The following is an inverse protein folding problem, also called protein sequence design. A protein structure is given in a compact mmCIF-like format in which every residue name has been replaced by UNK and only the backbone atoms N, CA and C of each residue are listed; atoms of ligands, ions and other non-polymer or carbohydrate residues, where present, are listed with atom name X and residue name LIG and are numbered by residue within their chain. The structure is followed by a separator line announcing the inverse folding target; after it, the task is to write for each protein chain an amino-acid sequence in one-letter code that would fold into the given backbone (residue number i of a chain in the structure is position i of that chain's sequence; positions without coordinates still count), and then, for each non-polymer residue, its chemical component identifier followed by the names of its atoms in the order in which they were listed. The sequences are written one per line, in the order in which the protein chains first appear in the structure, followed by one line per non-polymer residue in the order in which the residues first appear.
data_IF_433403384098
#
_entry.id   IF_433403384098
#
_cell.length_a   1.000
_cell.length_b   1.000
_cell.length_c   1.000
_cell.angle_alpha   90.00
_cell.angle_beta   90.00
_cell.angle_gamma   90.00
#
_symmetry.space_group_name_H-M   'P 1'
#
loop_
_entity.id
_entity.type
_entity.pdbx_description
1 polymer ?
#
# COMPACT_ATOMS: atom_id res chain seq x y z
N UNK A 1 -58.62 -5.09 -2.12
CA UNK A 1 -58.10 -4.30 -2.93
C UNK A 1 -56.88 -4.49 -2.88
N UNK A 2 -56.12 -4.32 -0.93
CA UNK A 2 -55.06 -3.78 -0.95
C UNK A 2 -54.15 -5.28 -0.97
N UNK A 3 -54.85 -6.26 -0.66
CA UNK A 3 -54.24 -7.65 -0.44
C UNK A 3 -53.62 -8.16 -1.65
N UNK A 4 -53.82 -7.64 -2.80
CA UNK A 4 -53.56 -7.93 -4.11
C UNK A 4 -51.83 -7.39 -4.30
N UNK A 5 -51.88 -6.00 -4.59
CA UNK A 5 -50.77 -5.41 -3.87
C UNK A 5 -49.71 -5.88 -3.15
N UNK A 6 -49.90 -6.53 -2.15
CA UNK A 6 -49.06 -6.79 -0.74
C UNK A 6 -48.38 -8.15 -1.01
N UNK A 7 -48.70 -9.28 -1.74
CA UNK A 7 -48.58 -10.48 -2.14
C UNK A 7 -47.14 -10.49 -3.47
N UNK A 8 -48.26 -9.57 -4.72
CA UNK A 8 -46.96 -9.48 -5.89
C UNK A 8 -45.70 -8.52 -5.52
N UNK A 9 -45.97 -7.79 -4.16
CA UNK A 9 -44.47 -7.19 -3.62
C UNK A 9 -43.70 -8.19 -3.35
N UNK A 10 -44.63 -9.27 -2.35
CA UNK A 10 -43.53 -10.40 -1.97
C UNK A 10 -43.17 -11.08 -2.41
N UNK A 11 -43.47 -11.45 -3.78
CA UNK A 11 -43.48 -12.44 -4.64
C UNK A 11 -41.74 -11.94 -5.27
N UNK A 12 -41.97 -10.38 -5.98
CA UNK A 12 -41.21 -10.01 -6.63
C UNK A 12 -39.81 -10.01 -5.52
N UNK A 13 -40.16 -9.54 -4.36
CA UNK A 13 -38.96 -9.31 -3.55
C UNK A 13 -38.10 -11.06 -3.16
N UNK A 14 -39.31 -12.06 -3.17
CA UNK A 14 -38.75 -13.11 -3.30
C UNK A 14 -38.01 -13.73 -4.64
N UNK A 15 -38.25 -13.18 -5.71
CA UNK A 15 -37.80 -13.28 -7.09
C UNK A 15 -36.17 -12.34 -7.28
N UNK A 16 -36.18 -11.12 -6.64
CA UNK A 16 -34.92 -10.65 -6.27
C UNK A 16 -33.85 -11.72 -5.34
N UNK A 17 -34.27 -11.65 -4.26
CA UNK A 17 -33.79 -12.72 -3.57
C UNK A 17 -33.19 -13.97 -4.20
N UNK A 18 -34.10 -14.50 -4.84
CA UNK A 18 -33.27 -15.72 -5.60
C UNK A 18 -32.69 -15.32 -6.96
N UNK A 19 -32.86 -14.33 -7.75
CA UNK A 19 -31.71 -13.44 -8.78
C UNK A 19 -30.35 -13.53 -7.87
N UNK A 20 -30.39 -12.72 -6.58
CA UNK A 20 -29.39 -12.32 -5.60
C UNK A 20 -28.43 -13.68 -5.77
N UNK A 21 -29.29 -14.54 -4.81
CA UNK A 21 -28.12 -15.68 -4.24
C UNK A 21 -27.59 -16.66 -5.79
N UNK A 22 -28.40 -16.85 -6.53
CA UNK A 22 -27.84 -17.24 -8.20
C UNK A 22 -26.49 -16.43 -8.61
N UNK A 23 -26.92 -14.90 -9.11
CA UNK A 23 -25.69 -14.41 -8.86
C UNK A 23 -24.44 -14.49 -8.05
N UNK A 24 -24.41 -14.77 -6.72
CA UNK A 24 -23.56 -14.89 -5.75
C UNK A 24 -22.88 -16.42 -6.18
N UNK A 25 -24.02 -17.27 -6.15
CA UNK A 25 -23.22 -18.82 -6.45
C UNK A 25 -22.37 -18.91 -7.94
N UNK A 26 -22.76 -18.03 -9.00
CA UNK A 26 -22.08 -18.38 -9.82
C UNK A 26 -20.80 -17.42 -9.75
N UNK A 27 -20.77 -16.39 -9.15
CA UNK A 27 -19.81 -15.52 -8.78
C UNK A 27 -18.56 -16.24 -8.19
N UNK A 28 -18.86 -16.99 -7.25
CA UNK A 28 -17.88 -18.06 -6.48
C UNK A 28 -17.53 -18.99 -6.96
N UNK A 29 -18.82 -20.11 -8.39
CA UNK A 29 -17.99 -20.79 -9.04
C UNK A 29 -17.22 -20.41 -10.20
N UNK A 30 -17.09 -18.63 -10.45
CA UNK A 30 -16.52 -18.55 -11.49
C UNK A 30 -14.81 -18.18 -10.94
N UNK A 31 -14.85 -18.04 -9.47
CA UNK A 31 -13.47 -17.83 -8.84
C UNK A 31 -12.78 -18.93 -8.24
N UNK A 32 -13.85 -19.81 -8.44
CA UNK A 32 -13.37 -21.34 -7.58
C UNK A 32 -12.54 -22.49 -9.18
N UNK A 33 -13.01 -21.88 -10.27
CA UNK A 33 -12.56 -21.88 -11.85
C UNK A 33 -11.47 -20.88 -12.41
N UNK A 34 -10.99 -19.96 -11.42
CA UNK A 34 -9.85 -19.05 -11.85
C UNK A 34 -8.85 -19.73 -10.98
N UNK A 35 -9.04 -20.14 -9.84
CA UNK A 35 -8.15 -20.06 -8.67
C UNK A 35 -7.86 -21.82 -8.05
N UNK A 36 -8.60 -22.96 -9.11
CA UNK A 36 -8.48 -23.61 -8.49
C UNK A 36 -8.25 -24.25 -6.78
N UNK A 37 -9.44 -24.38 -6.72
CA UNK A 37 -10.35 -25.35 -5.48
C UNK A 37 -9.03 -24.99 -4.03
N UNK A 38 -9.17 -24.03 -3.00
CA UNK A 38 -8.52 -24.32 -1.92
C UNK A 38 -9.65 -24.08 -0.56
N UNK A 39 -9.12 -25.59 -0.36
CA UNK A 39 -9.10 -25.67 1.32
C UNK A 39 -10.49 -25.92 2.07
N UNK A 40 -11.09 -27.01 2.07
CA UNK A 40 -11.83 -27.31 3.24
C UNK A 40 -10.89 -27.94 4.25
N UNK A 41 -10.51 -27.34 5.21
CA UNK A 41 -9.89 -27.90 6.62
C UNK A 41 -10.62 -28.88 7.56
N UNK A 42 -10.67 -30.02 7.69
CA UNK A 42 -11.11 -30.95 8.43
C UNK A 42 -9.67 -31.48 9.69
N UNK A 43 -10.37 -31.58 10.71
CA UNK A 43 -9.10 -31.53 12.07
C UNK A 43 -8.93 -33.51 11.56
N UNK A 44 -7.42 -33.88 12.55
CA UNK A 44 -7.51 -34.44 13.66
C UNK A 44 -5.86 -35.23 13.08
N UNK A 45 -5.38 -35.70 14.43
CA UNK A 45 -4.18 -36.48 14.69
C UNK A 45 -3.14 -36.78 14.35
N UNK A 46 -2.65 -36.38 15.56
CA UNK A 46 -1.65 -36.96 16.13
C UNK A 46 -0.08 -37.53 15.70
N UNK A 47 1.12 -37.29 16.89
CA UNK A 47 2.65 -37.88 16.53
C UNK A 47 3.59 -37.27 15.94
N UNK A 48 4.17 -36.65 16.74
CA UNK A 48 5.50 -36.95 18.13
C UNK A 48 6.78 -37.35 17.73
N UNK A 49 7.73 -36.47 17.54
CA UNK A 49 9.26 -36.93 18.15
C UNK A 49 10.60 -37.45 17.67
N UNK A 50 12.02 -37.14 17.18
CA UNK A 50 12.82 -36.44 17.60
C UNK A 50 13.95 -36.71 17.03
N UNK A 51 14.97 -35.49 16.80
CA UNK A 51 16.24 -35.43 16.65
C UNK A 51 17.21 -36.48 16.05
N UNK A 52 17.89 -36.34 15.29
CA UNK A 52 19.51 -36.19 15.11
C UNK A 52 20.34 -35.71 13.71
N UNK A 53 21.15 -35.51 13.31
CA UNK A 53 21.92 -34.04 12.57
C UNK A 53 22.29 -35.20 11.68
N UNK A 54 23.48 -34.83 10.60
CA UNK A 54 24.44 -33.85 10.99
C UNK A 54 24.82 -33.09 9.72
N UNK A 55 25.59 -32.04 10.32
CA UNK A 55 26.24 -30.83 9.11
C UNK A 55 26.80 -31.38 7.31
N UNK A 56 26.66 -30.75 6.64
CA UNK A 56 27.57 -30.29 5.39
C UNK A 56 27.63 -29.48 4.58
N UNK A 57 28.67 -28.59 4.60
CA UNK A 57 29.06 -27.48 3.87
C UNK A 57 29.17 -27.74 2.54
N UNK A 58 28.93 -26.74 1.69
CA UNK A 58 30.11 -25.54 0.88
C UNK A 58 28.91 -25.00 -0.21
N UNK A 59 29.57 -24.21 -0.91
CA UNK A 59 28.80 -23.16 -1.56
C UNK A 59 28.92 -23.28 -3.13
N UNK A 60 28.31 -22.76 -3.88
CA UNK A 60 29.00 -22.15 -4.82
C UNK A 60 27.66 -21.50 -6.03
N UNK A 61 27.43 -20.10 -6.79
CA UNK A 61 27.27 -19.61 -7.71
C UNK A 61 26.06 -19.66 -8.01
N UNK A 62 25.77 -18.17 -8.62
CA UNK A 62 24.98 -18.02 -10.13
C UNK A 62 23.74 -18.40 -10.01
N UNK A 63 22.74 -17.73 -9.62
CA UNK A 63 21.48 -17.48 -10.93
C UNK A 63 21.09 -16.08 -10.75
N UNK A 64 20.73 -15.66 -11.48
CA UNK A 64 20.31 -14.45 -12.13
C UNK A 64 19.06 -14.88 -12.20
N UNK A 65 18.28 -14.41 -11.65
CA UNK A 65 16.21 -14.83 -11.52
C UNK A 65 15.81 -13.10 -10.95
N UNK A 66 15.71 -12.60 -12.16
CA UNK A 66 14.55 -12.19 -12.71
C UNK A 66 13.09 -12.84 -12.23
N UNK A 67 12.47 -12.58 -11.30
CA UNK A 67 11.66 -13.17 -11.23
C UNK A 67 10.87 -13.15 -9.55
N UNK A 68 10.47 -11.86 -8.73
CA UNK A 68 9.46 -12.08 -7.78
C UNK A 68 9.35 -10.45 -7.67
N UNK A 69 8.34 -9.76 -8.55
CA UNK A 69 8.16 -8.44 -8.12
C UNK A 69 6.61 -8.15 -8.19
N UNK A 70 6.12 -9.00 -9.14
CA UNK A 70 4.66 -9.11 -9.77
C UNK A 70 3.23 -8.60 -8.86
N UNK A 71 4.02 -9.49 -7.53
CA UNK A 71 2.78 -9.56 -6.76
C UNK A 71 2.99 -8.12 -5.42
N UNK A 72 3.86 -7.42 -5.54
CA UNK A 72 3.56 -6.06 -4.48
C UNK A 72 3.03 -5.28 -5.43
N UNK A 73 2.90 -5.16 -6.50
CA UNK A 73 3.22 -3.95 -7.50
C UNK A 73 1.01 -3.32 -7.27
N UNK A 74 0.57 -4.86 -7.04
CA UNK A 74 -1.23 -4.73 -6.89
C UNK A 74 -1.58 -4.18 -5.66
N UNK A 75 -0.49 -4.86 -4.73
CA UNK A 75 -0.78 -4.55 -3.17
C UNK A 75 -0.33 -3.46 -2.91
N UNK A 76 0.64 -2.87 -3.25
CA UNK A 76 1.41 -1.41 -3.18
C UNK A 76 0.24 -0.20 -3.79
N UNK A 77 -0.32 -0.63 -5.21
CA UNK A 77 -1.51 0.10 -5.36
C UNK A 77 -2.49 0.07 -5.01
N UNK A 78 -3.38 -0.60 -4.79
CA UNK A 78 -4.50 -1.06 -3.35
C UNK A 78 -4.07 0.01 -2.31
N UNK A 79 -2.84 -0.14 -1.34
CA UNK A 79 -2.38 0.64 -0.50
C UNK A 79 -2.45 2.30 -0.37
N UNK A 80 -1.60 2.32 -1.65
CA UNK A 80 -1.82 3.87 -2.45
C UNK A 80 -2.92 4.44 -2.58
N UNK A 81 -4.06 3.67 -2.78
CA UNK A 81 -5.59 3.93 -3.06
C UNK A 81 -6.19 4.09 -2.03
N UNK A 82 -5.78 3.18 -0.90
CA UNK A 82 -6.90 3.20 0.59
C UNK A 82 -6.12 3.85 1.52
N UNK A 83 -4.59 4.37 1.22
CA UNK A 83 -4.23 5.73 2.55
C UNK A 83 -4.76 7.20 1.89
N UNK A 84 -5.43 7.29 2.34
CA UNK A 84 -6.57 9.01 2.12
C UNK A 84 -5.32 9.84 1.72
N UNK A 85 -5.22 10.48 0.55
CA UNK A 85 -4.26 11.42 0.26
C UNK A 85 -3.61 12.56 1.38
N UNK A 86 -2.57 11.80 2.01
CA UNK A 86 -2.30 12.57 3.04
C UNK A 86 -1.31 13.64 1.99
N UNK A 87 -1.72 15.22 2.31
CA UNK A 87 -1.13 16.02 1.56
C UNK A 87 0.34 16.58 2.26
N UNK A 88 1.19 16.89 2.08
CA UNK A 88 2.56 17.27 2.44
C UNK A 88 2.08 18.37 2.89
N UNK A 89 2.14 18.80 4.57
CA UNK A 89 2.26 19.90 4.74
C UNK A 89 2.91 20.89 4.47
N UNK A 90 2.45 22.51 4.29
CA UNK A 90 3.15 23.78 4.11
C UNK A 90 4.31 23.88 5.14
N UNK A 91 5.07 24.53 4.68
CA UNK A 91 6.34 25.01 5.84
C UNK A 91 6.72 26.78 5.47
N UNK A 92 6.35 27.39 6.65
CA UNK A 92 6.46 28.87 6.42
C UNK A 92 7.76 29.42 7.35
N UNK A 93 8.31 27.96 7.71
CA UNK A 93 9.27 28.66 8.62
C UNK A 93 9.69 28.48 10.20
N UNK A 94 8.33 28.48 10.40
CA UNK A 94 8.42 27.92 12.10
C UNK A 94 9.15 27.15 12.51
N UNK A 95 8.79 26.15 12.43
CA UNK A 95 9.57 24.98 12.86
C UNK A 95 9.75 23.79 11.89
N UNK A 96 10.99 24.00 11.45
CA UNK A 96 11.65 23.06 10.61
C UNK A 96 11.89 21.71 11.18
N UNK A 97 12.05 21.60 12.63
CA UNK A 97 12.21 20.06 12.96
C UNK A 97 10.68 19.13 13.17
N UNK A 98 10.16 20.17 13.22
CA UNK A 98 8.46 19.38 13.82
C UNK A 98 8.09 19.04 12.19
N UNK A 99 8.56 19.90 11.05
CA UNK A 99 8.10 19.98 9.86
C UNK A 99 8.47 18.50 8.89
N UNK A 100 10.23 18.72 9.03
CA UNK A 100 11.04 17.56 8.50
C UNK A 100 9.96 16.52 9.38
N UNK A 101 10.12 16.22 10.49
CA UNK A 101 9.44 14.89 10.99
C UNK A 101 8.05 14.82 10.71
N UNK A 102 7.04 15.73 10.39
CA UNK A 102 5.95 15.35 9.73
C UNK A 102 6.50 14.70 8.09
N UNK A 103 7.23 15.50 7.36
CA UNK A 103 6.98 15.33 5.81
C UNK A 103 8.19 13.76 6.01
N UNK A 104 9.43 13.26 6.77
CA UNK A 104 9.69 11.81 6.78
C UNK A 104 8.36 10.99 6.73
N UNK A 105 7.12 11.20 7.65
CA UNK A 105 5.99 10.03 8.39
C UNK A 105 5.19 9.96 6.89
N UNK A 106 5.25 10.98 6.44
CA UNK A 106 4.69 11.63 4.84
C UNK A 106 5.49 10.57 3.66
N UNK A 107 7.05 11.12 3.70
CA UNK A 107 7.38 10.15 2.56
C UNK A 107 7.50 8.87 2.78
N UNK A 108 7.61 8.35 4.06
CA UNK A 108 7.50 6.53 4.72
C UNK A 108 6.28 5.90 3.68
N UNK A 109 4.80 6.97 4.25
CA UNK A 109 3.84 6.05 4.14
C UNK A 109 3.29 6.50 2.59
N UNK A 110 4.13 7.37 1.86
CA UNK A 110 3.75 7.67 0.30
C UNK A 110 4.88 6.45 -0.61
N UNK A 111 5.78 5.65 0.03
CA UNK A 111 7.26 5.53 -0.62
C UNK A 111 7.68 6.26 -1.85
N UNK A 112 7.82 7.66 -1.28
CA UNK A 112 8.31 8.86 -1.96
C UNK A 112 9.79 8.16 -2.13
N UNK A 113 10.24 7.86 -3.60
CA UNK A 113 11.82 7.84 -4.19
C UNK A 113 12.42 9.40 -3.63
N UNK A 114 13.57 8.66 -2.89
CA UNK A 114 14.69 10.35 -2.15
C UNK A 114 14.72 11.44 -3.80
N UNK A 115 14.77 10.82 -4.73
CA UNK A 115 15.16 11.74 -5.85
C UNK A 115 13.81 12.94 -6.19
N UNK A 116 12.87 12.65 -5.33
CA UNK A 116 11.45 13.49 -5.58
C UNK A 116 10.99 14.06 -4.41
N UNK A 117 11.77 13.73 -3.45
CA UNK A 117 11.44 14.16 -2.21
C UNK A 117 11.90 15.77 -2.00
N UNK A 118 13.35 16.25 -2.50
CA UNK A 118 13.58 17.78 -2.47
C UNK A 118 12.66 18.21 -3.26
N UNK A 119 12.18 18.17 -4.10
CA UNK A 119 11.01 18.40 -5.39
C UNK A 119 9.58 18.85 -4.70
N UNK A 120 8.99 18.14 -3.57
CA UNK A 120 8.33 17.98 -2.80
C UNK A 120 8.05 18.90 -2.05
N UNK A 121 9.38 19.04 -1.26
CA UNK A 121 9.54 19.82 -0.63
C UNK A 121 9.57 21.39 -1.03
N UNK A 122 10.48 21.34 -1.57
CA UNK A 122 10.08 22.78 -2.40
C UNK A 122 8.88 23.15 -2.95
N UNK A 123 7.91 21.92 -3.09
CA UNK A 123 6.54 22.70 -3.22
C UNK A 123 5.63 22.90 -2.31
N UNK A 124 6.25 22.59 -1.04
CA UNK A 124 5.70 22.91 -0.17
C UNK A 124 6.07 24.07 0.89
N UNK A 125 6.93 24.89 0.51
CA UNK A 125 7.83 25.99 0.89
C UNK A 125 6.91 27.01 0.72
N UNK A 126 6.28 27.33 1.63
CA UNK A 126 6.12 28.92 2.23
C UNK A 126 6.55 30.40 2.36
N UNK A 127 6.13 31.76 1.38
CA UNK A 127 6.53 32.77 1.95
C UNK A 127 8.28 33.05 1.70
N UNK A 128 8.69 33.30 2.65
CA UNK A 128 10.46 33.47 2.79
C UNK A 128 11.39 32.70 2.51
N UNK A 129 10.81 31.36 2.95
CA UNK A 129 11.67 29.96 3.15
C UNK A 129 11.73 29.67 1.40
N UNK A 130 11.25 29.91 0.43
CA UNK A 130 11.19 30.27 -0.90
C UNK A 130 12.25 30.41 -1.43
N UNK A 131 12.83 31.52 -1.00
CA UNK A 131 14.06 32.35 -0.81
C UNK A 131 15.68 31.48 -0.90
N UNK A 132 15.30 30.96 0.13
CA UNK A 132 16.28 30.23 1.29
C UNK A 132 16.60 29.08 0.03
N UNK A 133 15.73 28.50 0.03
CA UNK A 133 15.74 27.08 -0.49
C UNK A 133 16.07 27.24 -2.18
N UNK A 134 15.57 28.10 -3.07
CA UNK A 134 16.24 28.45 -3.85
C UNK A 134 17.53 28.77 -4.33
N UNK A 135 18.02 29.31 -3.22
CA UNK A 135 19.35 29.31 -3.22
C UNK A 135 20.25 28.32 -2.70
N UNK A 136 19.85 27.77 -1.89
CA UNK A 136 20.04 25.91 -1.56
C UNK A 136 20.22 25.00 -2.87
N UNK A 137 19.75 25.67 -3.60
CA UNK A 137 18.92 24.39 -4.96
C UNK A 137 20.29 24.93 -6.08
N UNK A 138 20.40 26.48 -6.02
CA UNK A 138 21.29 26.72 -6.80
C UNK A 138 22.67 26.35 -6.88
N UNK A 139 22.92 26.27 -5.24
CA UNK A 139 24.17 25.35 -4.92
C UNK A 139 24.69 24.69 -5.31
N UNK A 140 23.73 23.60 -4.75
CA UNK A 140 23.80 22.25 -4.63
C UNK A 140 22.57 21.59 -5.63
N UNK A 141 23.09 21.20 -6.82
CA UNK A 141 21.99 20.41 -7.67
C UNK A 141 21.45 19.39 -7.74
N UNK A 142 22.47 18.37 -6.75
CA UNK A 142 22.45 16.95 -6.35
C UNK A 142 22.09 17.31 -4.96
N UNK A 143 21.04 18.21 -4.18
CA UNK A 143 21.05 18.02 -3.07
C UNK A 143 20.08 17.30 -2.55
N UNK A 144 20.65 16.28 -1.68
CA UNK A 144 19.85 15.05 -1.07
C UNK A 144 18.72 15.54 -0.16
N UNK A 145 17.70 14.77 0.25
CA UNK A 145 17.02 15.06 1.14
C UNK A 145 17.29 15.13 2.92
N UNK A 146 18.87 14.67 3.34
CA UNK A 146 19.54 14.67 4.08
C UNK A 146 20.08 15.88 4.00
N UNK A 147 20.93 16.24 3.08
CA UNK A 147 21.45 17.28 3.11
C UNK A 147 20.86 18.47 3.11
N UNK A 148 19.54 18.72 2.64
CA UNK A 148 18.31 19.80 3.17
C UNK A 148 17.84 19.44 4.65
N UNK A 149 17.55 18.46 5.01
CA UNK A 149 17.19 18.47 6.45
C UNK A 149 18.58 19.49 7.30
N UNK A 150 19.80 18.80 7.11
CA UNK A 150 21.03 19.47 7.67
C UNK A 150 20.57 21.05 7.66
N UNK A 151 20.26 21.70 6.19
CA UNK A 151 20.83 22.81 6.17
C UNK A 151 18.99 23.90 6.55
N UNK A 152 18.23 23.25 6.74
CA UNK A 152 16.68 23.33 7.50
C UNK A 152 16.88 23.87 9.02
N UNK A 153 17.55 22.59 9.58
CA UNK A 153 18.46 22.91 11.09
C UNK A 153 19.33 23.58 11.62
N UNK A 154 20.18 23.90 10.74
CA UNK A 154 21.09 24.92 10.78
C UNK A 154 21.06 26.66 11.12
#
# INVERSE_FOLDING_TARGET
MLEGGLNEVRASIADVQRTLKENQANLIAMMEKCMGKSVAVDENSSGAVVHAGPVIQIPSEKTDRVGSSRINDEALTEFRHSVKRVELPSFDGDDPAGWISRAEVYFRVQNTTPEVKVSLAQLCMEGSTIHFFNSLLRENEDLSWDGLKEALLE
#
